data_IF_753303325214
#
_entry.id   IF_753303325214
#
_cell.length_a   1.000
_cell.length_b   1.000
_cell.length_c   1.000
_cell.angle_alpha   90.00
_cell.angle_beta   90.00
_cell.angle_gamma   90.00
#
_symmetry.space_group_name_H-M   'P 1'
#
loop_
_entity.id
_entity.type
_entity.pdbx_description
1 polymer ?
#
# COMPACT_ATOMS: atom_id res chain seq x y z
N UNK A 1 -26.35 7.01 9.49
CA UNK A 1 -24.71 6.13 9.11
C UNK A 1 -24.03 6.68 10.74
N UNK A 2 -24.15 5.38 11.29
CA UNK A 2 -22.97 5.59 12.48
C UNK A 2 -21.78 6.35 11.93
N UNK A 3 -21.28 7.42 13.34
CA UNK A 3 -19.75 7.86 13.08
C UNK A 3 -18.86 6.50 12.48
N UNK A 4 -18.56 5.90 13.16
CA UNK A 4 -17.80 4.92 13.34
C UNK A 4 -18.23 4.47 11.49
N UNK A 5 -18.91 3.88 10.83
CA UNK A 5 -19.38 3.78 9.73
C UNK A 5 -18.70 5.28 8.61
N UNK A 6 -19.27 6.26 9.11
CA UNK A 6 -18.69 7.46 8.57
C UNK A 6 -16.98 7.54 8.22
N UNK A 7 -16.12 7.38 9.04
CA UNK A 7 -14.99 7.65 9.35
C UNK A 7 -13.96 6.11 8.54
N UNK A 8 -14.84 4.98 9.44
CA UNK A 8 -14.51 3.46 8.00
C UNK A 8 -15.09 3.69 6.59
N UNK A 9 -16.13 4.85 6.23
CA UNK A 9 -15.72 5.27 4.67
C UNK A 9 -14.78 5.88 3.94
N UNK A 10 -14.00 7.16 4.50
CA UNK A 10 -13.17 8.04 5.00
C UNK A 10 -11.83 8.16 4.77
N UNK A 11 -11.69 6.42 5.66
CA UNK A 11 -10.16 5.45 5.20
C UNK A 11 -10.54 4.80 3.98
N UNK A 12 -11.79 4.36 3.50
CA UNK A 12 -11.63 4.10 1.75
C UNK A 12 -11.40 5.13 1.09
N UNK A 13 -11.80 6.64 1.21
CA UNK A 13 -11.90 7.14 0.05
C UNK A 13 -10.05 7.91 0.95
N UNK A 14 -9.11 8.02 1.59
CA UNK A 14 -8.23 7.83 1.39
C UNK A 14 -7.21 6.92 0.93
N UNK A 15 -7.23 5.44 0.84
CA UNK A 15 -6.70 4.61 0.50
C UNK A 15 -7.37 4.35 -1.23
N UNK A 16 -8.10 5.14 -1.55
CA UNK A 16 -8.18 5.46 -2.91
C UNK A 16 -7.44 6.49 -3.59
N UNK A 17 -7.80 8.04 -3.41
CA UNK A 17 -6.59 9.04 -3.11
C UNK A 17 -5.42 8.55 -3.09
N UNK A 18 -4.49 7.49 -2.26
CA UNK A 18 -3.39 7.12 -1.88
C UNK A 18 -3.07 6.24 -3.50
N UNK A 19 -3.80 5.34 -3.33
CA UNK A 19 -3.46 4.33 -5.02
C UNK A 19 -3.60 5.41 -6.07
N UNK A 20 -4.61 5.89 -6.38
CA UNK A 20 -4.39 7.53 -7.65
C UNK A 20 -3.16 8.03 -7.23
N UNK A 21 -2.47 8.36 -6.12
CA UNK A 21 -1.22 9.10 -6.40
C UNK A 21 -0.34 8.64 -6.41
N UNK A 22 -0.03 7.20 -6.12
CA UNK A 22 0.86 5.98 -6.26
C UNK A 22 1.02 5.78 -7.86
N UNK A 23 -0.03 5.91 -8.73
CA UNK A 23 0.24 6.00 -10.07
C UNK A 23 0.30 7.11 -10.93
N UNK A 24 0.72 8.05 -10.16
CA UNK A 24 1.14 9.50 -11.09
C UNK A 24 2.83 9.03 -11.36
N UNK A 25 2.85 9.71 -12.42
CA UNK A 25 4.58 9.41 -13.26
C UNK A 25 5.23 10.08 -12.32
N UNK A 26 5.32 11.07 -11.73
CA UNK A 26 5.96 12.45 -11.16
C UNK A 26 5.84 12.01 -9.85
N UNK A 27 5.28 11.51 -9.00
CA UNK A 27 5.03 10.80 -7.82
C UNK A 27 6.21 9.49 -7.56
N UNK A 28 6.43 8.96 -8.59
CA UNK A 28 6.67 7.70 -9.42
C UNK A 28 8.13 8.20 -9.55
N UNK A 29 8.74 8.86 -10.04
CA UNK A 29 10.18 9.30 -10.17
C UNK A 29 10.41 10.07 -8.52
N UNK A 30 9.48 10.56 -8.05
CA UNK A 30 10.20 10.79 -6.94
C UNK A 30 10.66 9.75 -5.51
N UNK A 31 10.13 8.79 -5.74
CA UNK A 31 9.48 7.59 -4.97
C UNK A 31 10.81 6.74 -4.85
N UNK A 32 10.87 6.42 -6.55
CA UNK A 32 12.27 5.51 -6.94
C UNK A 32 13.28 6.13 -6.74
N UNK A 33 13.58 7.60 -6.34
CA UNK A 33 14.42 8.75 -6.35
C UNK A 33 14.98 8.51 -4.58
N UNK A 34 14.23 8.17 -3.70
CA UNK A 34 13.94 7.27 -2.74
C UNK A 34 14.65 5.93 -2.82
N UNK A 35 14.85 5.25 -3.77
CA UNK A 35 14.79 3.62 -3.41
C UNK A 35 13.64 2.82 -2.87
N UNK A 36 12.66 3.58 -3.41
CA UNK A 36 11.05 3.05 -2.85
C UNK A 36 10.77 2.64 -4.78
N UNK A 37 10.33 1.38 -4.30
CA UNK A 37 9.59 0.21 -5.46
C UNK A 37 8.62 0.78 -5.78
N UNK A 38 7.40 1.56 -6.38
CA UNK A 38 6.15 1.70 -6.85
C UNK A 38 5.23 0.41 -6.55
N UNK A 39 5.34 -0.47 -7.36
CA UNK A 39 4.67 -1.67 -6.99
C UNK A 39 4.66 -2.41 -6.04
N UNK A 40 5.87 -2.39 -5.23
CA UNK A 40 5.68 -2.83 -4.07
C UNK A 40 4.98 -1.63 -3.18
N UNK A 41 4.91 -0.46 -2.85
CA UNK A 41 4.32 0.26 -2.49
C UNK A 41 2.71 0.33 -2.74
N UNK A 42 2.23 0.00 -4.26
CA UNK A 42 0.62 -0.50 -4.16
C UNK A 42 0.18 -1.85 -3.25
N UNK A 43 1.51 -2.88 -3.82
CA UNK A 43 0.40 -4.40 -2.95
C UNK A 43 0.84 -3.89 -1.37
N UNK A 44 1.65 -3.10 -1.03
CA UNK A 44 1.46 -2.62 0.39
C UNK A 44 0.21 -1.73 1.24
N UNK A 45 -0.25 -1.35 -0.14
CA UNK A 45 -1.35 -0.17 0.08
C UNK A 45 -2.75 -0.82 0.31
N UNK A 46 -2.68 -1.94 -1.32
CA UNK A 46 -3.79 -3.21 -1.37
C UNK A 46 -4.04 -4.09 -0.27
N UNK A 47 -2.66 -4.34 0.62
CA UNK A 47 -3.02 -5.28 1.76
C UNK A 47 -3.68 -4.75 3.03
N UNK A 48 -3.16 -3.40 2.96
CA UNK A 48 -3.40 -2.48 4.19
C UNK A 48 -4.97 -2.42 4.01
N UNK A 49 -5.34 -2.02 3.01
CA UNK A 49 -7.21 -1.71 2.40
C UNK A 49 -7.67 -3.11 3.24
N UNK A 50 -7.51 -4.56 2.16
CA UNK A 50 -7.62 -5.64 2.55
C UNK A 50 -7.89 -5.81 4.41
N UNK A 51 -6.92 -5.77 4.96
CA UNK A 51 -6.96 -5.32 6.25
C UNK A 51 -7.90 -4.86 7.13
N UNK A 52 -7.87 -3.51 6.52
CA UNK A 52 -9.20 -2.87 7.30
C UNK A 52 -10.53 -3.23 7.14
N UNK A 53 -10.69 -3.73 5.42
CA UNK A 53 -12.08 -4.45 5.36
C UNK A 53 -12.15 -5.24 6.03
N UNK A 54 -11.51 -6.22 6.57
CA UNK A 54 -11.88 -7.57 7.28
C UNK A 54 -11.18 -8.83 6.85
N UNK A 55 -10.84 -8.18 5.30
CA UNK A 55 -10.40 -9.50 4.71
C UNK A 55 -8.62 -9.72 5.06
N UNK A 56 -8.92 -10.55 5.64
CA UNK A 56 -7.53 -11.00 6.64
C UNK A 56 -6.54 -12.02 5.98
N UNK A 57 -7.18 -12.47 5.10
CA UNK A 57 -6.58 -13.70 3.87
C UNK A 57 -5.54 -13.18 2.82
N UNK A 58 -6.34 -12.10 1.97
CA UNK A 58 -5.64 -11.07 1.10
C UNK A 58 -4.41 -10.48 1.97
N UNK A 59 -4.78 -9.80 3.19
CA UNK A 59 -3.99 -8.75 3.91
C UNK A 59 -2.69 -9.48 4.07
N UNK A 60 -2.40 -10.70 4.53
CA UNK A 60 -1.58 -11.85 5.02
C UNK A 60 -0.61 -11.80 3.44
N UNK A 61 -1.69 -12.39 2.39
CA UNK A 61 -0.82 -12.67 1.07
C UNK A 61 -0.04 -11.26 0.29
N UNK A 62 -0.57 -10.01 0.66
CA UNK A 62 -0.31 -8.74 0.28
C UNK A 62 0.97 -7.94 0.91
N UNK A 63 0.77 -8.16 2.72
CA UNK A 63 1.52 -7.15 3.02
C UNK A 63 2.98 -8.40 3.59
N UNK A 64 2.45 -9.51 3.35
CA UNK A 64 3.72 -10.40 3.13
C UNK A 64 4.67 -10.41 2.40
N UNK A 65 4.03 -10.63 1.20
CA UNK A 65 4.74 -10.44 -0.52
C UNK A 65 5.77 -8.88 -0.07
N UNK A 66 4.76 -7.76 -0.07
CA UNK A 66 5.53 -6.76 0.29
C UNK A 66 6.94 -6.76 0.84
N UNK A 67 6.88 -7.29 2.19
CA UNK A 67 7.65 -7.41 3.22
C UNK A 67 8.78 -8.26 2.90
N UNK A 68 8.73 -9.02 1.88
CA UNK A 68 9.83 -10.02 1.70
C UNK A 68 10.68 -9.31 0.76
N UNK A 69 9.87 -9.16 -0.32
CA UNK A 69 10.00 -8.21 -1.47
C UNK A 69 11.11 -7.18 -1.20
N UNK A 70 10.53 -6.20 -0.23
CA UNK A 70 11.32 -4.93 0.50
C UNK A 70 12.94 -5.46 1.31
N UNK A 71 12.57 -6.51 1.56
CA UNK A 71 13.67 -7.39 2.80
C UNK A 71 14.49 -7.69 1.90
N UNK A 72 14.52 -8.00 0.82
CA UNK A 72 15.23 -9.51 -0.14
C UNK A 72 16.05 -8.02 -1.39
N UNK A 73 15.57 -7.01 -1.60
CA UNK A 73 16.03 -5.75 -2.06
C UNK A 73 17.12 -5.07 -1.27
N UNK A 74 16.60 -5.07 0.08
CA UNK A 74 17.80 -4.42 0.90
C UNK A 74 18.80 -5.26 0.99
N UNK A 75 18.48 -6.76 1.03
CA UNK A 75 20.30 -7.58 1.29
C UNK A 75 20.88 -7.23 -0.38
N UNK A 76 19.76 -7.31 -1.55
CA UNK A 76 20.83 -7.06 -2.69
C UNK A 76 21.44 -5.61 -3.79
N UNK A 77 21.33 -4.71 -2.23
CA UNK A 77 21.70 -3.47 -2.53
C UNK A 77 23.29 -3.27 -2.02
N UNK A 78 23.70 -4.94 -1.35
CA UNK A 78 25.40 -4.92 -0.48
C UNK A 78 26.09 -4.99 -1.23
#
# INVERSE_FOLDING_TARGET
>A
MDEGEQAAKEIEDVLDDLEMLLKRHDVGEVLAGRGVNISLAIVASDGLRAYIKGDKARAVEDLGTAAEEIASRMKGSA
#
